data_IF_843140442693
#
_entry.id   IF_843140442693
#
_cell.length_a   1.000
_cell.length_b   1.000
_cell.length_c   1.000
_cell.angle_alpha   90.00
_cell.angle_beta   90.00
_cell.angle_gamma   90.00
#
_symmetry.space_group_name_H-M   'P 1'
#
loop_
_entity.id
_entity.type
_entity.pdbx_description
1 polymer ?
#
# COMPACT_ATOMS: atom_id res chain seq x y z
N UNK A 1 14.50 2.93 -7.28
CA UNK A 1 13.63 2.52 -5.94
C UNK A 1 12.74 4.17 -5.32
N UNK A 2 11.52 4.04 -5.52
CA UNK A 2 10.64 5.06 -5.29
C UNK A 2 11.13 5.44 -3.87
N UNK A 3 11.11 4.16 -2.22
CA UNK A 3 11.59 4.49 -1.18
C UNK A 3 12.71 5.75 -1.39
N UNK A 4 13.74 5.34 -1.44
CA UNK A 4 15.06 6.44 -2.00
C UNK A 4 14.34 7.94 -2.28
N UNK A 5 13.43 7.85 -3.75
CA UNK A 5 13.11 9.86 -3.88
C UNK A 5 11.95 9.88 -2.61
N UNK A 6 11.16 9.13 -2.03
CA UNK A 6 10.43 9.69 -1.09
C UNK A 6 11.43 10.52 -0.03
N UNK A 7 12.44 9.23 0.42
CA UNK A 7 13.26 9.52 1.30
C UNK A 7 13.88 10.89 1.50
N UNK A 8 14.41 11.12 -0.15
CA UNK A 8 15.24 12.55 -0.41
C UNK A 8 14.53 13.29 -0.70
N UNK A 9 13.26 13.50 -1.26
CA UNK A 9 11.52 14.40 -1.07
C UNK A 9 10.72 14.11 -1.03
N UNK A 10 10.34 14.25 0.07
CA UNK A 10 8.67 14.20 0.01
C UNK A 10 7.82 14.70 -0.72
N UNK A 11 8.71 15.35 -1.92
CA UNK A 11 7.48 16.15 -3.12
C UNK A 11 7.58 15.11 -3.46
N UNK A 12 8.12 13.90 -4.26
CA UNK A 12 7.77 12.81 -5.23
C UNK A 12 7.27 11.65 -4.48
N UNK A 13 5.87 11.71 -3.90
CA UNK A 13 4.71 11.41 -3.36
C UNK A 13 3.80 11.41 -4.19
N UNK A 14 3.52 12.55 -5.20
CA UNK A 14 2.74 12.45 -5.43
C UNK A 14 3.05 11.50 -7.12
N UNK A 15 3.87 11.90 -7.29
CA UNK A 15 4.53 10.73 -8.54
C UNK A 15 4.84 9.30 -8.12
N UNK A 16 4.87 8.94 -6.26
CA UNK A 16 5.00 7.48 -6.18
C UNK A 16 3.32 7.05 -6.19
N UNK A 17 2.79 7.36 -6.01
CA UNK A 17 1.25 7.13 -6.35
C UNK A 17 0.91 7.05 -7.06
N UNK A 18 1.08 8.28 -8.01
CA UNK A 18 0.55 7.49 -9.73
C UNK A 18 1.08 6.19 -9.69
N UNK A 19 2.44 5.91 -10.03
CA UNK A 19 3.12 4.61 -10.41
C UNK A 19 2.40 4.08 -9.91
N UNK A 20 2.46 3.68 -8.76
CA UNK A 20 1.58 2.39 -7.99
C UNK A 20 0.57 2.41 -8.51
N UNK A 21 -0.69 3.20 -8.50
CA UNK A 21 -1.78 3.23 -9.06
C UNK A 21 -1.83 2.48 -10.54
N UNK A 22 -1.02 3.30 -11.50
CA UNK A 22 -0.41 2.50 -12.72
C UNK A 22 -0.28 1.03 -12.55
N UNK A 23 0.68 0.82 -12.09
CA UNK A 23 1.17 -0.88 -11.51
C UNK A 23 -0.74 -1.26 -11.22
N UNK A 24 -0.98 -1.19 -10.09
CA UNK A 24 -1.91 -1.57 -9.54
C UNK A 24 -3.09 -1.89 -10.96
N UNK A 25 -3.58 -1.39 -11.84
CA UNK A 25 -4.20 -1.79 -13.04
C UNK A 25 -3.57 -2.77 -13.88
N UNK A 26 -2.06 -3.36 -13.56
CA UNK A 26 -1.42 -4.43 -14.48
C UNK A 26 -1.62 -5.43 -13.58
N UNK A 27 -1.40 -5.21 -12.52
CA UNK A 27 -1.39 -6.17 -10.98
C UNK A 27 -3.19 -6.71 -10.96
N UNK A 28 -3.72 -6.15 -11.23
CA UNK A 28 -5.54 -6.88 -11.49
C UNK A 28 -5.61 -7.81 -12.61
N UNK A 29 -4.78 -7.17 -13.50
CA UNK A 29 -4.46 -8.50 -15.08
C UNK A 29 -4.10 -9.47 -14.40
N UNK A 30 -2.81 -9.16 -13.61
CA UNK A 30 -2.17 -10.94 -12.80
C UNK A 30 -3.32 -12.02 -12.21
N UNK A 31 -4.18 -10.94 -11.81
CA UNK A 31 -5.39 -12.30 -10.44
C UNK A 31 -5.77 -12.89 -11.97
N UNK A 32 -6.35 -12.59 -13.28
CA UNK A 32 -7.08 -13.42 -13.71
C UNK A 32 -6.46 -14.22 -14.37
N UNK A 33 -7.53 -15.48 -14.52
CA UNK A 33 -7.04 -16.29 -15.44
C UNK A 33 -7.77 -16.32 -16.57
N UNK A 34 -6.52 -16.58 -17.76
CA UNK A 34 -6.89 -16.60 -19.01
C UNK A 34 -5.57 -16.94 -19.82
N UNK A 35 -5.94 -17.70 -20.72
CA UNK A 35 -4.93 -17.94 -22.31
C UNK A 35 -4.92 -19.74 -21.45
N UNK A 36 -3.45 -20.06 -21.81
CA UNK A 36 -2.62 -21.41 -21.45
C UNK A 36 -2.76 -21.95 -20.24
N UNK A 37 -2.84 -22.18 -19.72
CA UNK A 37 -2.86 -23.04 -18.15
C UNK A 37 -1.30 -23.04 -17.74
N UNK A 38 -0.50 -23.94 -18.54
CA UNK A 38 1.01 -24.30 -18.34
C UNK A 38 1.13 -22.72 -18.03
N UNK A 39 1.14 -21.56 -18.88
CA UNK A 39 1.69 -20.34 -19.08
C UNK A 39 1.32 -19.36 -17.81
N UNK A 40 0.45 -19.58 -17.42
CA UNK A 40 -0.70 -19.11 -15.86
C UNK A 40 0.42 -19.91 -14.44
N UNK A 41 0.27 -21.31 -14.59
CA UNK A 41 1.07 -22.09 -13.78
C UNK A 41 2.69 -21.42 -13.18
N UNK A 42 3.51 -21.42 -14.74
CA UNK A 42 4.81 -21.23 -14.68
C UNK A 42 5.00 -19.84 -14.61
N UNK A 43 4.27 -18.79 -14.80
CA UNK A 43 4.75 -17.71 -14.15
C UNK A 43 4.13 -16.74 -12.67
N UNK A 44 3.36 -17.67 -12.47
CA UNK A 44 2.72 -17.14 -11.43
C UNK A 44 3.60 -16.61 -9.68
N UNK A 45 4.48 -18.05 -9.81
CA UNK A 45 5.78 -17.29 -8.76
C UNK A 45 6.71 -15.93 -8.91
N UNK A 46 6.66 -15.83 -10.25
CA UNK A 46 7.24 -14.48 -10.07
C UNK A 46 6.72 -13.08 -10.15
N UNK A 47 5.29 -13.54 -10.99
CA UNK A 47 4.54 -12.65 -10.52
C UNK A 47 4.12 -12.21 -9.10
N UNK A 48 3.97 -13.34 -8.25
CA UNK A 48 3.61 -13.13 -6.85
C UNK A 48 4.90 -12.07 -6.34
N UNK A 49 6.05 -12.46 -6.24
CA UNK A 49 7.28 -12.16 -5.94
C UNK A 49 7.47 -10.82 -6.02
N UNK A 50 7.11 -10.06 -7.34
CA UNK A 50 7.33 -8.77 -7.92
C UNK A 50 6.33 -7.99 -7.59
N UNK A 51 4.80 -8.65 -7.38
CA UNK A 51 3.79 -7.53 -6.42
C UNK A 51 3.90 -7.60 -5.29
N UNK A 52 4.42 -8.30 -4.34
CA UNK A 52 4.67 -8.70 -3.29
C UNK A 52 5.87 -7.60 -2.77
N UNK A 53 7.17 -7.89 -3.73
CA UNK A 53 7.97 -6.90 -3.23
C UNK A 53 8.22 -5.25 -3.41
N UNK A 54 6.43 -5.16 -4.55
CA UNK A 54 5.99 -3.66 -4.72
C UNK A 54 5.13 -3.23 -3.48
N UNK A 55 4.32 -4.66 -2.67
CA UNK A 55 4.23 -4.16 -1.62
C UNK A 55 4.37 -3.70 -0.35
N UNK A 56 6.28 -4.12 -0.14
CA UNK A 56 7.13 -3.77 0.84
C UNK A 56 7.66 -3.02 0.50
N UNK A 57 7.82 -1.88 -0.72
CA UNK A 57 7.99 -0.57 -1.07
C UNK A 57 7.12 0.28 -0.57
N UNK A 58 5.66 -0.10 -1.02
CA UNK A 58 4.98 0.45 -0.15
C UNK A 58 4.78 0.78 0.80
N UNK A 59 5.11 -0.28 1.64
CA UNK A 59 4.89 -0.24 3.59
C UNK A 59 6.11 0.37 3.82
N UNK A 60 7.20 0.38 3.20
CA UNK A 60 8.24 1.38 3.87
C UNK A 60 8.12 2.77 3.81
N UNK A 61 7.35 3.24 2.35
CA UNK A 61 6.59 4.49 2.43
C UNK A 61 6.12 5.23 3.25
N UNK A 62 5.05 4.15 3.65
CA UNK A 62 4.25 4.75 4.94
C UNK A 62 4.69 4.38 6.02
N UNK A 63 5.69 3.42 6.45
CA UNK A 63 6.46 3.46 7.81
C UNK A 63 7.05 4.56 8.08
N UNK A 64 7.89 5.57 6.75
CA UNK A 64 8.67 6.49 6.89
C UNK A 64 7.86 7.64 6.72
N UNK A 65 6.15 7.57 6.30
CA UNK A 65 5.62 8.64 6.56
C UNK A 65 5.72 8.87 7.98
N UNK A 66 4.86 7.78 8.84
CA UNK A 66 4.28 7.75 10.12
C UNK A 66 5.48 8.72 10.83
N UNK A 67 7.04 8.09 10.84
CA UNK A 67 7.78 8.90 11.13
C UNK A 67 8.13 10.21 10.91
N UNK A 68 8.06 10.35 10.20
CA UNK A 68 7.72 12.25 9.41
C UNK A 68 6.37 12.82 10.60
N UNK A 69 5.46 11.96 10.44
CA UNK A 69 4.33 12.37 11.37
C UNK A 69 4.92 12.68 12.70
N UNK A 70 5.46 11.81 13.49
CA UNK A 70 5.81 12.06 14.88
C UNK A 70 6.60 12.74 15.08
N UNK A 71 7.88 13.01 14.14
CA UNK A 71 8.41 14.93 14.01
C UNK A 71 7.63 15.64 14.68
N UNK A 72 6.89 16.23 13.01
CA UNK A 72 6.02 17.20 12.89
C UNK A 72 4.97 17.28 14.21
N UNK A 73 4.44 16.26 14.52
CA UNK A 73 3.61 16.15 15.88
C UNK A 73 4.70 16.74 16.88
N UNK A 74 5.58 16.18 17.31
CA UNK A 74 6.30 16.15 18.37
C UNK A 74 6.92 18.01 18.31
N UNK A 75 6.97 18.58 17.21
CA UNK A 75 7.48 20.11 17.08
C UNK A 75 6.20 20.94 17.03
N UNK A 76 4.98 20.39 16.83
CA UNK A 76 3.88 21.23 17.74
C UNK A 76 3.65 21.29 18.80
N UNK A 77 3.60 20.31 19.13
CA UNK A 77 3.69 19.95 20.75
C UNK A 77 4.34 20.61 21.49
N UNK A 78 5.89 20.44 21.35
CA UNK A 78 6.39 21.87 22.21
C UNK A 78 6.01 22.91 21.85
N UNK A 79 5.60 23.45 20.59
CA UNK A 79 5.12 24.83 20.53
C UNK A 79 4.15 25.40 21.33
N UNK A 80 3.63 24.17 21.60
CA UNK A 80 2.15 24.69 22.19
C UNK A 80 2.84 24.57 23.89
N UNK A 81 3.30 23.56 24.48
CA UNK A 81 4.00 23.35 25.62
C UNK A 81 5.02 24.59 26.02
N UNK A 82 5.83 25.01 25.31
CA UNK A 82 6.97 25.82 25.68
C UNK A 82 6.65 27.56 25.02
N UNK A 83 5.43 27.59 24.17
CA UNK A 83 5.38 29.29 23.52
C UNK A 83 4.15 29.53 23.50
N UNK A 84 3.39 28.72 24.95
CA UNK A 84 2.01 29.95 25.29
C UNK A 84 2.31 30.62 26.32
N UNK A 85 1.59 31.58 26.50
CA UNK A 85 1.44 32.86 27.58
C UNK A 85 0.47 32.20 29.04
N UNK A 86 0.12 31.10 28.65
CA UNK A 86 -0.86 29.82 29.70
C UNK A 86 -0.21 28.86 29.56
N UNK A 87 0.21 27.93 31.13
CA UNK A 87 0.56 26.42 31.02
C UNK A 87 -0.35 25.69 30.35
N UNK A 88 -0.22 25.01 29.44
CA UNK A 88 -1.25 24.34 28.58
C UNK A 88 -0.92 22.90 29.66
N UNK A 89 -2.10 22.10 30.05
CA UNK A 89 -1.75 20.72 30.14
C UNK A 89 -1.00 19.63 28.75
N UNK A 90 -0.45 18.36 29.04
CA UNK A 90 -0.46 18.08 28.15
C UNK A 90 -0.87 17.60 27.34
N UNK A 91 -2.49 17.16 28.00
CA UNK A 91 -3.71 16.68 27.26
C UNK A 91 -4.30 17.95 26.22
N UNK A 92 -4.04 18.98 26.62
CA UNK A 92 -4.60 20.27 26.18
C UNK A 92 -4.02 20.68 24.60
N UNK A 93 -2.40 20.53 25.19
CA UNK A 93 -1.61 20.77 24.06
C UNK A 93 -1.77 19.54 22.83
N UNK A 94 -2.14 18.62 23.38
CA UNK A 94 -2.49 17.42 22.05
C UNK A 94 -3.44 17.83 21.26
N UNK A 95 -4.76 18.14 21.65
CA UNK A 95 -5.55 18.52 21.23
C UNK A 95 -5.43 19.52 20.34
N UNK A 96 -4.70 20.23 20.52
CA UNK A 96 -4.04 22.01 19.65
C UNK A 96 -3.46 21.01 18.36
N UNK A 97 -2.28 20.09 18.71
CA UNK A 97 -1.68 19.50 18.19
C UNK A 97 -2.59 18.25 16.73
N UNK A 98 -3.53 17.64 17.26
CA UNK A 98 -4.34 17.31 16.28
C UNK A 98 -5.41 17.63 15.54
N UNK A 99 -5.47 19.00 15.74
CA UNK A 99 -6.16 20.35 15.19
C UNK A 99 -5.40 21.05 13.82
N UNK A 100 -3.42 20.86 14.24
CA UNK A 100 -2.53 21.51 13.28
C UNK A 100 -2.93 21.36 11.72
N UNK A 101 -2.90 21.87 10.77
CA UNK A 101 -2.77 22.20 9.86
C UNK A 101 -2.20 20.87 9.06
N UNK A 102 -0.78 21.48 9.81
CA UNK A 102 0.58 20.50 8.86
C UNK A 102 0.06 18.97 9.01
N UNK A 103 -0.62 18.84 10.47
CA UNK A 103 -0.64 17.53 11.13
C UNK A 103 -1.55 17.13 10.03
N UNK A 104 -2.84 17.85 9.76
CA UNK A 104 -4.14 17.12 9.18
C UNK A 104 -3.70 16.83 7.60
N UNK A 105 -2.97 17.94 7.14
CA UNK A 105 -2.58 17.79 5.64
C UNK A 105 -1.83 16.19 5.87
N UNK A 106 -0.98 16.13 6.67
CA UNK A 106 -0.01 15.07 6.54
C UNK A 106 -0.53 13.48 6.74
N UNK A 107 -1.62 13.84 7.60
CA UNK A 107 -2.47 12.40 7.78
C UNK A 107 -3.47 12.27 6.75
N UNK A 108 -3.62 12.93 5.98
CA UNK A 108 -4.34 13.04 4.76
C UNK A 108 -3.28 12.15 3.57
N UNK A 109 -2.20 12.73 3.60
CA UNK A 109 -1.26 11.91 2.84
C UNK A 109 -0.67 10.34 2.86
N UNK A 110 -0.94 10.19 4.45
CA UNK A 110 -0.55 8.72 5.08
C UNK A 110 -1.57 7.96 4.59
N UNK A 111 -3.14 8.30 4.81
CA UNK A 111 -4.59 7.30 4.48
C UNK A 111 -4.41 7.55 2.92
N UNK A 112 -4.15 8.24 1.97
CA UNK A 112 -3.75 8.16 0.81
C UNK A 112 -3.17 6.74 0.19
N UNK A 113 -1.88 6.57 0.74
CA UNK A 113 -1.06 5.99 0.88
C UNK A 113 -1.14 4.88 1.50
N UNK A 114 -1.86 4.40 3.01
CA UNK A 114 -2.71 3.12 3.21
C UNK A 114 -3.55 2.89 2.46
N UNK A 115 -4.61 3.57 1.96
CA UNK A 115 -5.72 3.17 0.68
C UNK A 115 -4.58 1.95 -0.59
N UNK A 116 -3.75 2.72 -1.05
CA UNK A 116 -2.63 1.84 -2.07
C UNK A 116 -2.18 0.59 -1.66
N UNK A 117 -1.63 0.70 -0.06
CA UNK A 117 -1.55 -0.26 0.35
C UNK A 117 -2.46 -1.82 0.63
N UNK A 118 -3.70 -1.12 0.87
CA UNK A 118 -4.93 -1.76 1.44
C UNK A 118 -5.18 -2.73 -0.39
N UNK A 119 -5.28 -1.48 -1.13
CA UNK A 119 -5.19 -2.41 -2.20
C UNK A 119 -4.64 -3.49 -2.83
N UNK A 120 -3.08 -3.14 -2.78
CA UNK A 120 -2.07 -4.28 -2.80
C UNK A 120 -2.45 -5.24 -1.85
N UNK A 121 -2.44 -5.49 -0.62
CA UNK A 121 -2.74 -6.66 -0.09
C UNK A 121 -4.14 -7.07 -0.78
N UNK A 122 -5.32 -6.72 -1.55
CA UNK A 122 -6.31 -7.16 -2.12
C UNK A 122 -5.30 -7.72 -3.33
N UNK A 123 -4.71 -7.56 -3.99
CA UNK A 123 -3.58 -7.77 -5.31
C UNK A 123 -3.25 -9.39 -4.82
N UNK A 124 -2.44 -9.64 -3.62
CA UNK A 124 -1.94 -10.78 -2.89
C UNK A 124 -2.90 -11.85 -2.48
N UNK A 125 -3.91 -11.30 -1.97
CA UNK A 125 -5.20 -12.10 -2.19
C UNK A 125 -5.67 -12.65 -3.26
N UNK A 126 -5.86 -11.89 -4.09
CA UNK A 126 -6.24 -12.46 -5.51
C UNK A 126 -5.22 -13.36 -6.16
N UNK A 127 -3.67 -12.87 -5.82
CA UNK A 127 -2.73 -13.73 -6.29
C UNK A 127 -2.90 -15.38 -5.59
N UNK A 128 -3.24 -15.16 -4.44
CA UNK A 128 -3.41 -16.26 -3.90
C UNK A 128 -4.78 -17.48 -4.19
N UNK A 129 -5.46 -16.63 -4.49
CA UNK A 129 -7.48 -17.31 -5.19
C UNK A 129 -6.73 -17.99 -6.17
N UNK A 130 -5.93 -17.38 -7.10
CA UNK A 130 -5.77 -17.69 -8.47
C UNK A 130 -4.30 -18.97 -7.99
N UNK A 131 -4.26 -19.21 -7.21
CA UNK A 131 -3.23 -20.61 -6.79
C UNK A 131 -4.07 -21.33 -6.94
N UNK A 132 -5.28 -21.64 -5.97
CA UNK A 132 -6.04 -22.43 -5.51
C UNK A 132 -7.24 -22.77 -6.61
N UNK A 133 -7.21 -21.91 -7.87
CA UNK A 133 -8.11 -22.08 -8.80
C UNK A 133 -7.61 -22.56 -10.09
N UNK A 134 -5.77 -22.55 -10.13
CA UNK A 134 -5.69 -22.80 -11.31
C UNK A 134 -5.43 -24.51 -11.03
N UNK A 135 -4.92 -24.75 -9.47
CA UNK A 135 -4.80 -26.27 -8.96
C UNK A 135 -6.46 -27.20 -9.43
N UNK A 136 -7.49 -26.55 -9.03
CA UNK A 136 -9.04 -27.00 -9.32
C UNK A 136 -9.08 -27.08 -11.24
N UNK A 137 -8.47 -26.12 -11.95
CA UNK A 137 -8.08 -26.24 -13.19
C UNK A 137 -7.43 -27.38 -13.70
N UNK A 138 -6.89 -27.58 -12.78
CA UNK A 138 -5.89 -28.66 -13.65
C UNK A 138 -6.58 -29.96 -13.03
N UNK A 139 -6.87 -30.29 -12.19
CA UNK A 139 -7.83 -31.19 -11.65
C UNK A 139 -9.10 -31.65 -12.84
N UNK A 140 -10.21 -30.81 -13.24
CA UNK A 140 -10.80 -30.93 -14.01
C UNK A 140 -10.26 -31.16 -15.35
N UNK A 141 -9.60 -30.59 -16.23
CA UNK A 141 -8.56 -31.30 -17.19
C UNK A 141 -8.45 -32.12 -17.04
N UNK A 142 -7.76 -32.72 -15.71
CA UNK A 142 -6.85 -34.03 -15.43
C UNK A 142 -8.38 -35.59 -15.52
N UNK A 143 -9.54 -34.81 -15.29
CA UNK A 143 -10.73 -35.66 -14.96
C UNK A 143 -10.61 -35.64 -16.49
N UNK A 144 -10.87 -35.04 -17.09
CA UNK A 144 -11.26 -35.06 -18.41
C UNK A 144 -12.68 -34.04 -18.60
N UNK A 145 -12.96 -33.55 -17.63
CA UNK A 145 -13.84 -32.19 -17.54
C UNK A 145 -13.99 -30.81 -18.37
N UNK A 146 -12.80 -31.06 -19.49
CA UNK A 146 -12.69 -29.62 -19.97
C UNK A 146 -14.61 -28.90 -20.22
N UNK A 147 -14.73 -27.65 -20.43
CA UNK A 147 -15.27 -26.76 -20.82
C UNK A 147 -16.94 -26.98 -20.10
N UNK A 148 -16.42 -26.87 -18.77
CA UNK A 148 -18.24 -27.13 -17.93
C UNK A 148 -18.60 -26.41 -17.90
N UNK A 149 -20.13 -25.69 -18.57
CA UNK A 149 -20.60 -24.49 -18.25
C UNK A 149 -21.42 -24.82 -17.26
N UNK A 150 -21.58 -24.00 -16.20
CA UNK A 150 -22.76 -23.66 -14.90
C UNK A 150 -23.65 -22.88 -15.64
#
# INVERSE_FOLDING_TARGET
>A
MWYSRVVADLGNIPDFIAHFESELQEAKRDCKIGGLVEKNITALPGITEHRFNQLQEIEAVLNYLNIQLRKIRRRHFQKYLEGYARALTSRDAEKYVDGEEEVVDFETIINEVALLRNKWLGIMKGLDTKQWQMGHVVRLRTAGMEDITV
#
